data_IF_888178936324
#
_entry.id   IF_888178936324
#
_cell.length_a   1.000
_cell.length_b   1.000
_cell.length_c   1.000
_cell.angle_alpha   90.00
_cell.angle_beta   90.00
_cell.angle_gamma   90.00
#
_symmetry.space_group_name_H-M   'P 1'
#
loop_
_entity.id
_entity.type
_entity.pdbx_description
1 polymer ?
#
# COMPACT_ATOMS: atom_id res chain seq x y z
N UNK A 1 -15.96 -45.42 22.75
CA UNK A 1 -14.59 -44.59 23.20
C UNK A 1 -13.78 -44.35 22.55
N UNK A 2 -13.32 -43.11 21.74
CA UNK A 2 -12.17 -42.70 21.22
C UNK A 2 -12.59 -41.53 20.29
N UNK A 3 -12.89 -40.31 20.94
CA UNK A 3 -13.01 -39.01 20.20
C UNK A 3 -11.79 -38.35 20.12
N UNK A 4 -11.33 -38.42 18.69
CA UNK A 4 -9.89 -37.40 18.39
C UNK A 4 -10.58 -36.30 18.06
N UNK A 5 -10.29 -35.24 19.35
CA UNK A 5 -10.05 -34.44 19.95
C UNK A 5 -8.79 -33.71 19.22
N UNK A 6 -9.01 -33.19 18.26
CA UNK A 6 -7.40 -32.12 17.30
C UNK A 6 -6.99 -30.91 18.73
N UNK A 7 -5.30 -31.11 18.32
CA UNK A 7 -4.68 -30.10 19.43
C UNK A 7 -5.20 -28.47 18.78
N UNK A 8 -6.14 -28.14 19.75
CA UNK A 8 -6.36 -26.10 19.32
C UNK A 8 -4.80 -26.01 19.54
N UNK A 9 -4.29 -25.93 18.69
CA UNK A 9 -2.53 -25.02 18.98
C UNK A 9 -3.55 -23.07 19.04
N UNK A 10 -3.11 -23.33 20.47
CA UNK A 10 -2.93 -21.94 21.25
C UNK A 10 -2.20 -20.83 20.93
N UNK A 11 -1.88 -20.24 19.74
CA UNK A 11 -0.88 -19.42 19.30
C UNK A 11 -0.80 -18.47 20.65
N UNK A 12 0.61 -18.36 21.54
CA UNK A 12 1.05 -17.73 22.50
C UNK A 12 1.00 -16.40 21.35
N UNK A 13 0.15 -15.55 21.88
CA UNK A 13 0.51 -14.25 21.69
C UNK A 13 1.63 -13.53 22.26
N UNK A 14 2.98 -13.13 21.37
CA UNK A 14 3.81 -12.56 21.96
C UNK A 14 3.27 -10.83 22.08
N UNK A 15 3.73 -10.82 23.17
CA UNK A 15 3.65 -9.18 23.37
C UNK A 15 4.42 -8.27 22.70
N UNK A 16 4.19 -7.90 21.23
CA UNK A 16 5.36 -6.56 21.13
C UNK A 16 5.13 -5.60 21.35
N UNK A 17 6.48 -5.30 22.28
CA UNK A 17 6.52 -3.87 22.83
C UNK A 17 6.44 -3.13 21.68
N UNK A 18 5.77 -1.85 21.63
CA UNK A 18 6.39 -0.98 20.20
C UNK A 18 7.33 -0.21 20.20
N UNK A 19 8.07 -0.07 19.64
CA UNK A 19 9.76 0.70 19.68
C UNK A 19 9.64 1.99 20.15
N UNK A 20 8.41 3.17 19.75
CA UNK A 20 8.15 3.86 19.90
C UNK A 20 6.68 4.10 21.04
N UNK A 21 6.96 4.41 22.61
CA UNK A 21 6.39 4.18 23.42
C UNK A 21 5.38 5.34 23.55
N UNK A 22 5.70 6.69 22.70
CA UNK A 22 4.60 7.87 22.38
C UNK A 22 3.63 7.35 21.30
N UNK A 23 4.00 6.11 20.28
CA UNK A 23 3.34 5.98 19.10
C UNK A 23 1.99 5.87 19.64
N UNK A 24 0.80 6.05 19.10
CA UNK A 24 -0.58 5.51 19.60
C UNK A 24 -1.41 5.32 18.50
N UNK A 25 -1.16 3.97 18.34
CA UNK A 25 -1.66 2.97 17.39
C UNK A 25 -3.34 3.16 17.17
N UNK A 26 -4.54 3.57 18.18
CA UNK A 26 -5.47 3.71 18.46
C UNK A 26 -6.08 4.99 17.63
N UNK A 27 -5.42 6.29 17.26
CA UNK A 27 -5.75 7.01 16.27
C UNK A 27 -5.41 7.01 14.47
N UNK A 28 -4.98 5.30 14.62
CA UNK A 28 -5.58 4.35 12.77
C UNK A 28 -6.58 3.78 13.01
N UNK A 29 -7.40 3.58 12.20
CA UNK A 29 -8.45 2.86 12.22
C UNK A 29 -7.92 1.51 10.79
N UNK A 30 -8.68 0.58 10.85
CA UNK A 30 -8.15 -0.61 10.03
C UNK A 30 -9.65 0.17 8.44
N UNK A 31 -8.51 -0.13 7.78
CA UNK A 31 -9.20 0.20 6.41
C UNK A 31 -10.85 -0.99 6.56
N UNK A 32 -11.93 0.53 6.74
CA UNK A 32 -13.10 -0.44 7.13
C UNK A 32 -13.81 -0.99 5.37
N UNK A 33 -13.65 -0.92 3.78
CA UNK A 33 -13.94 -1.10 3.74
C UNK A 33 -13.05 -1.95 1.94
N UNK A 34 -12.28 -3.23 2.85
CA UNK A 34 -11.26 -3.46 2.39
C UNK A 34 -12.33 -5.07 0.93
N UNK A 35 -12.04 -4.78 -0.16
CA UNK A 35 -12.81 -5.30 -0.59
C UNK A 35 -12.53 -6.65 -0.70
N UNK A 36 -13.74 -7.70 -0.66
CA UNK A 36 -13.85 -9.30 -0.63
C UNK A 36 -13.48 -9.64 -1.67
N UNK A 37 -12.37 -10.32 -2.82
CA UNK A 37 -12.34 -10.47 -3.72
C UNK A 37 -11.75 -12.19 -3.59
N UNK A 38 -12.66 -13.16 -3.48
CA UNK A 38 -12.26 -14.43 -2.98
C UNK A 38 -11.50 -14.96 -4.31
N UNK A 39 -11.74 -14.77 -5.63
CA UNK A 39 -11.67 -15.04 -7.00
C UNK A 39 -10.84 -14.43 -7.86
N UNK A 40 -9.82 -13.97 -6.90
CA UNK A 40 -8.86 -12.53 -7.34
C UNK A 40 -7.83 -13.50 -8.12
N UNK A 41 -7.43 -13.02 -9.68
CA UNK A 41 -6.23 -13.63 -10.16
C UNK A 41 -5.23 -13.06 -10.36
N UNK A 42 -4.93 -11.59 -9.84
CA UNK A 42 -3.57 -11.04 -9.91
C UNK A 42 -2.69 -11.68 -9.45
N UNK A 43 -2.58 -12.51 -8.12
CA UNK A 43 -1.11 -13.19 -8.14
C UNK A 43 -0.80 -14.87 -8.46
N UNK A 44 -1.84 -14.45 -9.24
CA UNK A 44 -0.67 -15.93 -10.14
C UNK A 44 -0.29 -15.20 -11.50
N UNK A 45 -0.96 -14.23 -11.98
CA UNK A 45 -0.49 -13.70 -13.52
C UNK A 45 0.56 -12.79 -13.58
N UNK A 46 1.21 -13.11 -14.43
CA UNK A 46 2.84 -12.27 -14.50
C UNK A 46 2.39 -11.12 -15.91
N UNK A 47 3.31 -10.46 -15.58
CA UNK A 47 2.95 -9.11 -16.56
C UNK A 47 3.65 -9.27 -17.98
N UNK A 48 3.05 -9.45 -19.05
CA UNK A 48 3.79 -9.24 -20.26
C UNK A 48 3.81 -8.04 -21.38
N UNK A 49 2.85 -7.46 -20.92
CA UNK A 49 3.55 -6.16 -21.93
C UNK A 49 3.52 -5.07 -20.52
N UNK A 50 3.87 -3.67 -21.43
CA UNK A 50 3.57 -2.59 -21.24
C UNK A 50 2.12 -2.06 -20.83
N UNK A 51 1.86 -1.62 -19.83
CA UNK A 51 0.89 -0.62 -19.72
C UNK A 51 0.68 0.41 -20.61
N UNK A 52 -0.11 1.57 -20.83
CA UNK A 52 -0.41 2.84 -20.98
C UNK A 52 0.43 3.84 -19.84
N UNK A 53 1.35 4.48 -20.57
CA UNK A 53 1.87 5.63 -19.46
C UNK A 53 1.44 6.65 -19.55
N UNK A 54 0.62 7.22 -18.29
CA UNK A 54 0.00 9.00 -18.26
C UNK A 54 1.40 9.61 -17.27
N UNK A 55 2.38 10.41 -17.63
CA UNK A 55 2.97 11.11 -16.66
C UNK A 55 1.57 12.11 -16.16
N UNK A 56 2.14 12.68 -14.75
CA UNK A 56 1.39 13.53 -13.92
C UNK A 56 2.40 14.11 -13.23
N UNK A 57 4.03 14.34 -13.75
CA UNK A 57 4.80 15.10 -13.02
C UNK A 57 4.69 16.58 -13.31
N UNK A 58 4.36 17.44 -14.00
CA UNK A 58 4.09 18.51 -14.29
C UNK A 58 2.65 19.21 -13.59
N UNK A 59 1.73 18.14 -13.11
CA UNK A 59 0.79 18.33 -12.10
C UNK A 59 0.50 18.14 -10.38
N UNK A 60 1.03 16.80 -10.61
CA UNK A 60 0.73 15.74 -9.31
C UNK A 60 2.13 16.41 -8.62
N UNK A 61 3.11 15.86 -9.03
CA UNK A 61 5.07 15.80 -8.90
C UNK A 61 4.61 17.48 -8.90
N UNK A 62 4.63 18.60 -9.29
CA UNK A 62 5.01 19.64 -9.33
C UNK A 62 4.14 20.39 -8.00
N UNK A 63 3.44 19.75 -7.58
CA UNK A 63 2.62 20.29 -6.57
C UNK A 63 3.24 19.78 -5.25
N UNK A 64 4.04 18.65 -5.08
CA UNK A 64 4.64 18.00 -4.00
C UNK A 64 5.79 18.62 -4.17
N UNK A 65 6.72 19.89 -4.70
CA UNK A 65 7.82 20.59 -4.56
C UNK A 65 7.57 21.94 -3.66
N UNK A 66 8.37 22.03 -2.92
CA UNK A 66 8.63 23.14 -2.10
C UNK A 66 8.57 24.47 -2.60
N UNK A 67 9.38 24.01 -3.99
CA UNK A 67 9.60 25.61 -4.88
C UNK A 67 8.52 24.99 -6.07
N UNK A 68 7.97 25.28 -6.44
CA UNK A 68 7.15 24.77 -7.94
C UNK A 68 7.95 24.90 -8.94
N UNK A 69 7.86 24.38 -10.09
CA UNK A 69 8.50 24.48 -11.52
C UNK A 69 8.31 25.60 -12.18
N UNK A 70 8.90 26.51 -12.46
CA UNK A 70 9.04 27.77 -13.42
C UNK A 70 8.41 27.22 -14.60
N UNK A 71 7.69 27.88 -15.51
CA UNK A 71 7.17 27.65 -16.59
C UNK A 71 8.44 27.30 -18.11
N UNK A 72 9.61 27.54 -17.70
CA UNK A 72 10.63 27.18 -18.68
C UNK A 72 10.93 25.58 -18.17
N UNK A 73 11.06 25.22 -16.85
CA UNK A 73 11.64 24.18 -16.19
C UNK A 73 10.68 22.88 -16.79
N UNK A 74 9.10 23.68 -16.42
CA UNK A 74 8.11 22.82 -17.09
C UNK A 74 8.24 22.53 -18.78
N UNK A 75 8.19 23.72 -19.55
CA UNK A 75 8.47 23.32 -20.81
C UNK A 75 10.13 22.27 -21.13
N UNK A 76 10.91 22.66 -20.44
CA UNK A 76 11.70 21.53 -20.33
C UNK A 76 11.58 20.14 -20.30
N UNK A 77 10.77 19.77 -19.72
CA UNK A 77 10.42 18.28 -18.65
C UNK A 77 9.63 17.94 -19.99
N UNK A 78 8.37 18.48 -20.41
CA UNK A 78 7.28 18.43 -21.73
C UNK A 78 7.97 18.29 -22.96
N UNK A 79 9.24 18.89 -23.32
CA UNK A 79 9.87 18.81 -24.68
C UNK A 79 9.95 17.32 -24.53
N UNK A 80 10.29 16.51 -26.17
CA UNK A 80 10.55 15.49 -26.41
C UNK A 80 12.08 15.30 -26.42
#
# INVERSE_FOLDING_TARGET
MSDQTTPTVVAKTAKITPKNAAFDFRKYRPFAFAPSLPDRTWPSKTIEKSPIWASVDLRDGNQALIDPMTIEQKMRFLRP
#
